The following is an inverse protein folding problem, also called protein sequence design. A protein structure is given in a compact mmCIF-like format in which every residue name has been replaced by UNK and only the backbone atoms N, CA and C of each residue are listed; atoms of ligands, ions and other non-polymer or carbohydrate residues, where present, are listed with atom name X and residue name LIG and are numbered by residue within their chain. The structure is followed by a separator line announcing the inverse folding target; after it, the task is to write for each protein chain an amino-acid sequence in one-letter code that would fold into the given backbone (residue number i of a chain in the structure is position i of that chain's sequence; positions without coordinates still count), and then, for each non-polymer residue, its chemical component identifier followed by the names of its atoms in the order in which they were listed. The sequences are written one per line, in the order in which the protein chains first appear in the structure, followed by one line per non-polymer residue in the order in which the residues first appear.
data_IF_136307637447
#
_entry.id   IF_136307637447
#
_cell.length_a   1.000
_cell.length_b   1.000
_cell.length_c   1.000
_cell.angle_alpha   90.00
_cell.angle_beta   90.00
_cell.angle_gamma   90.00
#
_symmetry.space_group_name_H-M   'P 1'
#
loop_
_entity.id
_entity.type
_entity.pdbx_description
1 polymer ?
#
# COMPACT_ATOMS: atom_id res chain seq x y z
N UNK A 1 -1.41 -18.66 -15.13
CA UNK A 1 -1.73 -19.19 -13.57
C UNK A 1 -2.18 -17.89 -13.02
N UNK A 2 -3.35 -17.67 -12.49
CA UNK A 2 -3.70 -16.85 -11.47
C UNK A 2 -3.25 -17.38 -10.21
N UNK A 3 -3.06 -16.57 -9.19
CA UNK A 3 -2.31 -17.24 -7.56
C UNK A 3 -3.95 -17.25 -6.95
N UNK A 4 -3.99 -18.30 -5.95
CA UNK A 4 -5.25 -18.25 -5.28
C UNK A 4 -5.31 -17.05 -4.31
N UNK A 5 -6.42 -17.10 -3.27
CA UNK A 5 -6.44 -16.11 -2.65
C UNK A 5 -6.00 -16.37 -1.50
N UNK A 6 -5.88 -17.68 -1.13
CA UNK A 6 -4.93 -17.56 0.04
C UNK A 6 -3.68 -17.30 0.23
N UNK A 7 -2.97 -17.40 -1.57
CA UNK A 7 -1.67 -17.41 -1.81
C UNK A 7 -1.57 -15.64 -1.78
N UNK A 8 -2.36 -14.81 -2.53
CA UNK A 8 -2.63 -13.13 -2.50
C UNK A 8 -2.85 -12.49 -1.09
N UNK A 9 -3.55 -13.19 -0.20
CA UNK A 9 -3.57 -12.76 0.99
C UNK A 9 -2.34 -13.09 2.13
N UNK A 10 -1.64 -14.29 1.87
CA UNK A 10 -0.20 -14.72 2.48
C UNK A 10 0.87 -13.62 2.17
N UNK A 11 0.54 -13.38 0.39
CA UNK A 11 1.57 -12.46 0.20
C UNK A 11 1.45 -11.13 0.64
N UNK A 12 0.70 -10.66 0.66
CA UNK A 12 0.17 -9.51 1.66
C UNK A 12 0.24 -8.90 2.71
N UNK A 13 0.07 -10.28 3.74
CA UNK A 13 0.65 -10.42 5.00
C UNK A 13 2.44 -10.12 5.41
N UNK A 14 3.02 -11.12 4.07
CA UNK A 14 4.53 -11.06 4.46
C UNK A 14 5.02 -9.64 4.06
N UNK A 15 4.15 -9.13 2.91
CA UNK A 15 5.18 -8.11 2.59
C UNK A 15 4.57 -6.98 3.72
N UNK A 16 3.43 -6.62 3.91
CA UNK A 16 3.14 -5.85 5.36
C UNK A 16 4.09 -6.26 6.57
N UNK A 17 4.20 -7.54 7.32
CA UNK A 17 5.51 -7.58 7.90
C UNK A 17 6.87 -7.36 7.64
N UNK A 18 7.51 -7.49 6.01
CA UNK A 18 8.61 -6.86 5.87
C UNK A 18 8.82 -5.17 6.08
N UNK A 19 7.59 -4.74 5.33
CA UNK A 19 7.20 -3.07 5.69
C UNK A 19 7.31 -2.99 7.05
N UNK A 20 7.16 -3.41 8.15
CA UNK A 20 7.34 -3.02 9.14
C UNK A 20 8.40 -3.39 9.95
N UNK A 21 8.71 -4.18 9.19
CA UNK A 21 10.54 -5.07 10.05
C UNK A 21 11.62 -3.75 9.30
N UNK A 22 11.11 -3.34 8.38
CA UNK A 22 12.53 -2.40 7.28
C UNK A 22 11.97 -1.07 7.94
N UNK A 23 11.15 -0.96 8.68
CA UNK A 23 10.56 0.45 8.95
C UNK A 23 10.75 0.42 10.40
N UNK A 24 11.32 -0.42 11.10
CA UNK A 24 12.16 -0.20 12.38
C UNK A 24 13.61 -0.34 12.10
N UNK A 25 13.86 -0.19 11.34
CA UNK A 25 15.63 -0.09 10.97
C UNK A 25 15.67 1.62 10.79
N UNK A 26 14.85 2.36 10.47
CA UNK A 26 14.93 3.71 10.29
C UNK A 26 15.91 4.19 11.32
N UNK A 27 15.11 4.30 12.31
CA UNK A 27 15.66 4.78 13.88
C UNK A 27 15.54 5.85 13.79
N UNK A 28 16.51 6.90 13.55
CA UNK A 28 16.65 8.55 13.47
C UNK A 28 17.01 8.99 12.08
N UNK A 29 16.56 7.94 11.25
CA UNK A 29 17.29 8.92 9.51
C UNK A 29 15.64 8.95 8.83
N UNK A 30 15.09 9.72 9.42
CA UNK A 30 13.74 9.82 8.66
C UNK A 30 13.47 11.11 7.74
N UNK A 31 14.05 11.80 7.98
CA UNK A 31 14.72 12.73 7.34
C UNK A 31 15.89 13.09 6.29
N UNK A 32 16.37 11.85 6.35
CA UNK A 32 17.68 11.44 4.99
C UNK A 32 16.72 11.16 3.61
N UNK A 33 17.36 11.26 2.83
CA UNK A 33 17.21 11.10 1.31
C UNK A 33 16.29 9.80 1.46
N UNK A 34 15.16 9.55 0.98
CA UNK A 34 14.77 8.21 0.36
C UNK A 34 14.43 7.81 -0.78
N UNK A 35 13.54 8.41 -1.51
CA UNK A 35 13.32 8.26 -2.83
C UNK A 35 12.91 9.30 -3.68
N UNK A 36 13.79 9.64 -4.89
CA UNK A 36 13.92 11.13 -5.31
C UNK A 36 13.29 12.50 -4.86
N UNK A 37 11.83 12.74 -4.88
CA UNK A 37 11.91 13.99 -4.00
C UNK A 37 11.80 13.76 -2.90
N UNK A 38 11.50 12.52 -2.42
CA UNK A 38 10.97 11.70 -0.97
C UNK A 38 12.23 11.75 0.30
N UNK A 39 11.95 12.49 1.12
CA UNK A 39 12.59 11.67 2.41
C UNK A 39 12.33 10.41 2.80
N UNK A 40 13.07 10.02 3.96
CA UNK A 40 12.26 8.32 4.40
C UNK A 40 11.22 8.47 4.64
N UNK A 41 10.59 9.48 5.57
CA UNK A 41 9.57 9.57 6.00
C UNK A 41 8.13 9.68 5.31
N UNK A 42 8.26 10.78 3.87
CA UNK A 42 7.35 10.18 2.88
C UNK A 42 7.50 9.20 1.82
N UNK A 43 8.57 8.67 1.89
CA UNK A 43 8.55 6.95 1.48
C UNK A 43 7.84 6.36 2.22
N UNK A 44 7.92 6.05 3.26
CA UNK A 44 7.48 5.16 4.40
C UNK A 44 5.87 5.67 3.85
N UNK A 45 5.64 7.04 4.37
CA UNK A 45 4.19 7.51 3.98
C UNK A 45 3.38 7.23 3.64
N UNK A 46 4.19 7.07 2.20
CA UNK A 46 3.81 6.89 0.59
C UNK A 46 3.52 4.79 0.65
N UNK A 47 4.33 4.29 1.14
CA UNK A 47 4.25 3.02 1.13
C UNK A 47 3.22 2.66 2.03
N UNK A 48 3.06 3.18 3.27
CA UNK A 48 1.73 2.92 4.27
C UNK A 48 0.43 2.89 3.77
N UNK A 49 0.56 3.68 2.71
CA UNK A 49 -0.84 4.02 1.79
C UNK A 49 -1.13 2.43 1.12
N UNK A 50 -0.42 1.59 0.80
CA UNK A 50 -1.10 0.31 0.46
C UNK A 50 -1.30 -0.27 1.07
N UNK A 51 -1.12 -0.25 3.08
CA UNK A 51 -2.26 -0.97 3.73
C UNK A 51 -3.48 0.15 3.53
N UNK A 52 -3.82 1.15 3.88
CA UNK A 52 -4.51 2.46 4.38
C UNK A 52 -5.91 2.58 3.21
N UNK A 53 -5.59 2.58 1.98
CA UNK A 53 -5.82 1.61 0.66
C UNK A 53 -7.46 1.09 1.11
N UNK A 54 -6.56 -0.25 1.04
CA UNK A 54 -7.28 -1.07 1.65
C UNK A 54 -8.29 -0.97 2.75
N UNK A 55 -7.72 -0.83 3.70
CA UNK A 55 -8.93 -0.50 4.35
C UNK A 55 -9.85 0.08 4.06
N UNK A 56 -9.61 1.72 3.43
CA UNK A 56 -10.33 2.34 3.05
C UNK A 56 -11.60 2.14 1.88
N UNK A 57 -10.99 0.99 1.05
CA UNK A 57 -12.01 1.06 -0.16
C UNK A 57 -12.76 -0.02 0.34
N UNK A 58 -12.49 -0.96 1.24
CA UNK A 58 -13.20 -1.82 1.60
C UNK A 58 -14.89 -1.60 2.78
N UNK A 59 -14.44 0.12 2.71
CA UNK A 59 -15.89 0.83 3.46
C UNK A 59 -16.41 1.47 2.24
N UNK A 60 -16.03 1.27 0.90
CA UNK A 60 -16.44 1.78 -0.12
C UNK A 60 -16.77 0.55 -1.67
N UNK A 61 -18.09 -0.33 -1.11
CA UNK A 61 -18.09 -1.10 -1.82
C UNK A 61 -19.02 0.00 -3.36
N UNK A 62 -18.40 -1.24 -4.34
CA UNK A 62 -18.51 -0.78 -5.77
C UNK A 62 -19.83 -1.78 -6.38
N UNK A 63 -20.47 -1.24 -7.06
CA UNK A 63 -21.76 -2.55 -7.62
C UNK A 63 -21.88 -3.07 -8.98
N UNK A 64 -20.38 -2.79 -9.81
CA UNK A 64 -20.11 -3.57 -10.57
C UNK A 64 -18.88 -3.83 -11.05
N UNK A 65 -17.68 -4.72 -11.48
CA UNK A 65 -16.53 -4.36 -12.03
C UNK A 65 -16.44 -3.72 -13.22
N UNK A 66 -15.33 -3.03 -12.96
CA UNK A 66 -15.01 -1.86 -14.02
C UNK A 66 -13.56 -2.23 -14.87
N UNK A 67 -12.84 -2.66 -13.72
CA UNK A 67 -11.49 -3.13 -13.98
C UNK A 67 -11.25 -4.53 -13.27
N UNK A 68 -11.22 -5.57 -14.20
CA UNK A 68 -10.91 -6.37 -13.78
C UNK A 68 -9.45 -7.49 -14.11
N UNK A 69 -8.56 -6.61 -14.01
CA UNK A 69 -7.00 -7.02 -13.40
C UNK A 69 -6.11 -6.05 -12.62
N UNK A 70 -5.07 -6.41 -11.80
CA UNK A 70 -3.51 -5.73 -11.29
C UNK A 70 -3.33 -4.91 -12.99
N UNK A 71 -3.38 -5.69 -14.00
CA UNK A 71 -2.65 -4.77 -15.23
C UNK A 71 -3.79 -4.24 -15.22
N UNK A 72 -4.51 -4.05 -15.21
CA UNK A 72 -5.83 -2.91 -16.15
C UNK A 72 -5.85 -1.79 -14.96
N UNK A 73 -5.89 -1.89 -13.36
CA UNK A 73 -5.90 -0.98 -12.66
C UNK A 73 -4.25 -0.18 -12.86
N UNK A 74 -3.16 -0.46 -13.08
CA UNK A 74 -1.83 -0.10 -13.21
C UNK A 74 -2.04 0.88 -14.66
N UNK A 75 -2.80 0.13 -15.07
CA UNK A 75 -2.99 1.13 -16.95
C UNK A 75 -4.01 1.91 -16.82
N UNK A 76 -5.13 2.20 -15.84
CA UNK A 76 -6.05 2.69 -15.77
C UNK A 76 -5.43 4.15 -14.80
N UNK A 77 -4.16 3.70 -13.92
CA UNK A 77 -3.37 5.02 -13.56
C UNK A 77 -2.21 5.47 -13.54
N UNK A 78 -1.74 5.06 -14.63
CA UNK A 78 -0.61 4.96 -15.36
C UNK A 78 -0.03 6.91 -15.54
N UNK A 79 -1.31 7.57 -16.15
CA UNK A 79 -0.94 9.12 -16.46
C UNK A 79 -1.17 9.63 -15.05
N UNK A 80 -1.93 8.83 -13.93
CA UNK A 80 -1.92 9.72 -12.74
C UNK A 80 -0.92 9.76 -11.70
N UNK A 81 -0.11 8.51 -11.90
CA UNK A 81 1.22 8.10 -10.79
C UNK A 81 2.11 9.00 -11.29
N UNK A 82 2.55 9.95 -12.31
CA UNK A 82 3.96 10.67 -12.08
C UNK A 82 3.78 11.76 -11.78
N UNK A 83 3.04 12.46 -11.45
CA UNK A 83 2.17 14.04 -11.27
C UNK A 83 2.77 14.75 -9.63
N UNK A 84 3.04 15.71 -9.60
CA UNK A 84 3.72 16.67 -8.45
C UNK A 84 2.19 16.52 -7.58
N UNK A 85 1.01 15.64 -7.84
CA UNK A 85 0.14 15.21 -6.34
C UNK A 85 0.34 13.98 -5.94
N UNK A 86 1.11 13.10 -6.49
CA UNK A 86 1.65 12.14 -5.96
C UNK A 86 3.08 12.36 -5.07
N UNK A 87 3.57 12.68 -5.31
CA UNK A 87 4.60 13.62 -4.42
C UNK A 87 4.00 14.10 -3.31
N UNK A 88 3.10 15.20 -3.34
CA UNK A 88 2.61 15.71 -2.26
C UNK A 88 1.86 14.67 -1.15
N UNK A 89 0.93 13.35 -2.08
CA UNK A 89 0.62 12.65 -1.20
C UNK A 89 1.39 11.62 0.15
N UNK A 90 2.34 11.02 -1.32
CA UNK A 90 3.41 10.79 0.06
C UNK A 90 4.38 11.65 1.23
N UNK A 91 4.06 12.55 0.99
CA UNK A 91 4.83 14.02 2.42
C UNK A 91 3.71 14.21 2.78
N UNK A 92 2.73 14.07 3.19
CA UNK A 92 1.29 14.61 3.72
C UNK A 92 0.98 13.24 4.07
N UNK A 93 1.03 11.78 3.63
CA UNK A 93 0.89 10.47 4.65
C UNK A 93 1.88 10.62 5.37
N UNK A 94 3.59 10.53 5.30
CA UNK A 94 4.85 11.05 6.27
C UNK A 94 4.28 11.40 7.58
N UNK A 95 4.11 13.12 7.03
CA UNK A 95 3.85 13.66 8.53
C UNK A 95 2.58 13.33 8.87
N UNK A 96 1.28 12.57 8.52
CA UNK A 96 0.45 11.85 9.21
C UNK A 96 0.77 10.42 10.07
N UNK A 97 1.81 10.00 9.64
CA UNK A 97 2.25 8.83 10.79
C UNK A 97 2.97 9.32 12.15
N UNK A 98 2.62 10.94 12.16
CA UNK A 98 3.14 11.43 13.33
C UNK A 98 4.27 11.31 14.40
N UNK A 99 4.73 11.75 15.52
CA UNK A 99 5.60 11.52 16.14
C UNK A 99 6.63 10.41 16.35
N UNK A 100 5.93 8.99 16.20
CA UNK A 100 6.58 7.83 16.23
C UNK A 100 6.03 6.76 14.98
N UNK A 101 6.75 6.98 13.99
CA UNK A 101 6.40 6.77 12.88
C UNK A 101 6.30 4.66 12.88
N UNK A 102 7.45 4.40 13.10
CA UNK A 102 7.14 3.07 13.27
C UNK A 102 6.20 2.41 13.93
N UNK A 103 5.61 3.03 15.15
CA UNK A 103 4.97 2.62 16.22
C UNK A 103 3.39 2.66 15.13
N UNK A 104 3.29 3.81 14.28
CA UNK A 104 2.30 4.09 13.29
C UNK A 104 2.54 2.91 12.54
N UNK A 105 3.13 2.96 11.76
CA UNK A 105 3.59 1.42 10.96
C UNK A 105 2.91 0.21 11.54
N UNK A 106 3.23 -0.09 12.22
CA UNK A 106 3.15 -1.45 12.82
C UNK A 106 1.89 -1.19 13.50
N UNK A 107 1.28 -0.20 13.48
CA UNK A 107 -0.62 -0.34 14.05
C UNK A 107 -1.09 -0.29 12.51
N UNK A 108 -0.82 0.23 11.52
CA UNK A 108 -1.54 -0.13 10.53
C UNK A 108 -1.47 -1.22 9.91
N UNK A 109 -0.43 -1.69 9.99
CA UNK A 109 -0.57 -3.33 9.31
C UNK A 109 -1.38 -4.55 10.35
N UNK A 110 -0.82 -3.99 11.83
CA UNK A 110 -1.53 -4.96 12.72
C UNK A 110 -3.29 -4.97 12.50
N UNK A 111 -3.76 -3.69 11.82
CA UNK A 111 -5.02 -3.23 11.96
C UNK A 111 -5.33 -3.60 10.69
N UNK A 112 -4.70 -3.86 9.62
CA UNK A 112 -5.36 -4.47 8.04
C UNK A 112 -5.30 -5.14 7.59
N UNK A 113 -4.13 -5.79 8.02
CA UNK A 113 -3.85 -7.61 7.70
C UNK A 113 -5.00 -8.58 8.27
N UNK A 114 -5.04 -8.18 9.47
CA UNK A 114 -6.65 -9.37 9.93
C UNK A 114 -7.78 -8.97 9.25
N UNK A 115 -8.27 -7.50 8.41
CA UNK A 115 -9.73 -7.48 7.81
C UNK A 115 -8.87 -7.92 6.57
N UNK A 116 -7.98 -8.13 5.85
CA UNK A 116 -8.08 -8.93 4.81
C UNK A 116 -8.24 -10.47 4.97
N UNK A 117 -7.88 -11.06 5.66
CA UNK A 117 -7.39 -12.28 6.36
C UNK A 117 -9.29 -12.89 6.13
N UNK A 118 -10.17 -11.50 6.64
CA UNK A 118 -11.22 -12.03 7.52
C UNK A 118 -12.13 -12.07 5.82
N UNK A 119 -11.75 -11.86 5.00
CA UNK A 119 -12.56 -11.86 3.53
C UNK A 119 -11.89 -12.89 2.23
N UNK A 120 -13.01 -13.22 1.71
CA UNK A 120 -12.83 -14.25 0.57
C UNK A 120 -12.45 -13.89 -0.39
N UNK A 121 -12.58 -13.00 -1.00
CA UNK A 121 -11.30 -12.04 -2.09
C UNK A 121 -12.63 -11.76 -2.84
N UNK A 122 -14.04 -12.09 -2.40
CA UNK A 122 -15.37 -11.25 -3.77
C UNK A 122 -15.93 -10.53 -3.41
N UNK A 123 -15.53 -9.72 -2.37
CA UNK A 123 -16.04 -7.94 -2.30
C UNK A 123 -15.50 -7.44 -3.45
N UNK A 124 -16.23 -6.50 -3.95
CA UNK A 124 -16.36 -5.24 -4.37
C UNK A 124 -16.02 -3.62 -3.95
N UNK A 125 -14.90 -3.28 -4.44
CA UNK A 125 -14.54 -2.06 -3.90
C UNK A 125 -14.91 -1.05 -5.06
N UNK A 126 -14.57 0.16 -4.52
CA UNK A 126 -14.64 1.34 -5.30
C UNK A 126 -12.88 1.60 -5.36
N UNK A 127 -12.16 1.42 -5.97
CA UNK A 127 -10.98 2.18 -6.11
C UNK A 127 -10.92 3.48 -6.71
N UNK A 128 -9.60 3.81 -6.65
CA UNK A 128 -9.23 5.41 -7.48
C UNK A 128 -9.51 5.29 -9.18
N UNK A 129 -9.26 4.16 -9.52
CA UNK A 129 -9.69 3.52 -10.76
C UNK A 129 -10.74 3.10 -10.86
N UNK A 130 -11.70 2.73 -9.92
CA UNK A 130 -13.37 2.33 -10.34
C UNK A 130 -13.33 0.75 -9.79
N UNK A 131 -14.48 0.30 -10.29
CA UNK A 131 -15.12 -0.75 -9.61
C UNK A 131 -13.82 -2.04 -9.55
N UNK A 132 -13.49 -2.66 -8.80
CA UNK A 132 -12.62 -3.87 -8.20
C UNK A 132 -13.27 -5.20 -7.55
N UNK A 133 -12.54 -6.16 -7.71
CA UNK A 133 -13.01 -7.04 -6.74
C UNK A 133 -11.38 -7.17 -5.85
N UNK A 134 -11.76 -7.70 -4.94
CA UNK A 134 -10.61 -7.04 -4.04
C UNK A 134 -9.65 -8.52 -3.87
N UNK A 135 -10.21 -9.56 -4.83
CA UNK A 135 -8.78 -10.46 -5.16
C UNK A 135 -7.64 -10.13 -6.36
N UNK A 136 -8.54 -9.10 -7.19
CA UNK A 136 -7.99 -8.31 -7.98
C UNK A 136 -7.16 -7.11 -8.45
N UNK A 137 -7.24 -6.67 -6.57
CA UNK A 137 -7.12 -5.20 -6.16
C UNK A 137 -5.54 -5.20 -5.41
N UNK A 138 -5.98 -6.04 -4.59
CA UNK A 138 -5.09 -6.70 -3.36
C UNK A 138 -3.23 -6.95 -3.90
N UNK A 139 -3.45 -7.72 -4.88
CA UNK A 139 -1.99 -7.90 -5.63
C UNK A 139 -1.04 -6.85 -6.08
N UNK A 140 -1.67 -5.33 -6.83
CA UNK A 140 -1.77 -3.76 -6.27
C UNK A 140 -0.78 -3.92 -5.46
N UNK A 141 -1.22 -3.83 -4.34
CA UNK A 141 -0.85 -3.25 -2.75
C UNK A 141 0.40 -4.44 -2.80
N UNK A 142 -0.11 -5.48 -2.68
CA UNK A 142 1.36 -6.30 -2.57
C UNK A 142 2.59 -5.94 -3.05
N UNK A 143 2.42 -5.62 -4.53
CA UNK A 143 3.37 -4.94 -4.99
C UNK A 143 3.83 -3.70 -4.86
N UNK A 144 3.15 -2.50 -4.66
CA UNK A 144 3.78 -0.95 -4.27
C UNK A 144 4.28 -1.53 -2.49
N UNK A 145 4.05 -2.35 -1.80
CA UNK A 145 4.80 -2.70 -0.69
C UNK A 145 5.96 -2.83 -0.75
N UNK A 146 6.10 -4.08 -1.75
CA UNK A 146 7.43 -4.87 -1.85
C UNK A 146 8.29 -3.40 -2.43
N UNK A 147 8.13 -3.42 -3.36
CA UNK A 147 9.14 -2.57 -4.17
C UNK A 147 9.28 -1.43 -3.48
N UNK A 148 8.44 -0.63 -2.29
CA UNK A 148 9.09 0.53 -1.97
C UNK A 148 9.36 -0.08 -0.11
N UNK A 149 9.14 -1.21 -0.26
CA UNK A 149 10.28 -1.56 0.98
C UNK A 149 11.59 -1.87 0.42
N UNK A 150 11.80 -2.47 -0.60
CA UNK A 150 12.51 -2.38 -1.15
C UNK A 150 13.84 -1.29 -1.58
N UNK A 151 13.43 -0.20 -1.97
CA UNK A 151 13.18 1.46 -2.21
C UNK A 151 14.14 1.82 -0.66
N UNK A 152 13.44 1.38 0.34
CA UNK A 152 13.13 1.82 1.94
C UNK A 152 15.23 1.18 2.53
N UNK A 153 15.09 -0.19 1.67
CA UNK A 153 16.28 -0.79 2.49
C UNK A 153 17.45 -0.27 1.71
N UNK A 154 16.72 0.29 0.56
CA UNK A 154 18.07 0.74 -0.51
C UNK A 154 18.65 2.03 0.23
N UNK A 155 17.48 2.95 0.98
CA UNK A 155 18.13 4.09 1.46
C UNK A 155 18.59 4.13 2.60
N UNK A 156 18.55 3.01 3.69
CA UNK A 156 19.45 2.73 4.78
C UNK A 156 20.48 2.06 5.04
#
# INVERSE_FOLDING_TARGET
MTASWDDSRRAFADAAEWFVATSALVVDRWDQPGLGEWDVRALVGHASRSLLTVETYLGRPAETVEIDSAVGYFRAISAAAAGPAVAQRGRDAGIALGADPTAAVAEIAARVVPLVDARDGTELLTTIAGGMRLADYLPTRTFELAVHTADLASAL
#
